data_IF_067121328135
#
_entry.id   IF_067121328135
#
_cell.length_a   1.000
_cell.length_b   1.000
_cell.length_c   1.000
_cell.angle_alpha   90.00
_cell.angle_beta   90.00
_cell.angle_gamma   90.00
#
_symmetry.space_group_name_H-M   'P 1'
#
loop_
_entity.id
_entity.type
_entity.pdbx_description
1 polymer ?
#
# COMPACT_ATOMS: atom_id res chain seq x y z
N UNK A 1 0.78 -44.79 29.71
CA UNK A 1 1.49 -43.13 29.68
C UNK A 1 0.86 -42.62 28.24
N UNK A 2 0.22 -41.58 27.81
CA UNK A 2 -0.70 -40.87 28.55
C UNK A 2 -1.31 -40.43 27.76
N UNK A 3 -2.97 -40.09 28.18
CA UNK A 3 -4.04 -39.48 27.56
C UNK A 3 -3.77 -38.49 26.74
N UNK A 4 -4.27 -38.68 25.01
CA UNK A 4 -4.53 -37.45 24.51
C UNK A 4 -6.10 -37.14 23.72
N UNK A 5 -7.17 -37.64 23.99
CA UNK A 5 -8.65 -37.00 24.37
C UNK A 5 -8.76 -35.64 24.78
N UNK A 6 -9.09 -35.39 23.67
CA UNK A 6 -9.67 -33.25 23.71
C UNK A 6 -8.16 -32.77 22.55
N UNK A 7 -8.86 -32.83 21.30
CA UNK A 7 -8.76 -31.68 20.22
C UNK A 7 -9.82 -31.71 19.04
N UNK A 8 -10.47 -32.79 18.91
CA UNK A 8 -11.02 -32.82 17.93
C UNK A 8 -12.66 -32.44 18.04
N UNK A 9 -13.48 -31.12 18.01
CA UNK A 9 -14.44 -30.69 18.23
C UNK A 9 -14.57 -29.26 17.62
N UNK A 10 -14.73 -29.05 15.91
CA UNK A 10 -15.29 -27.45 15.96
C UNK A 10 -15.70 -27.63 14.92
N UNK A 11 -16.07 -29.05 14.49
CA UNK A 11 -16.91 -28.83 13.03
C UNK A 11 -18.53 -29.62 13.61
N UNK A 12 -18.97 -29.30 13.72
CA UNK A 12 -20.80 -29.58 14.18
C UNK A 12 -21.52 -28.27 14.33
N UNK A 13 -22.75 -28.05 14.70
CA UNK A 13 -23.00 -27.86 13.06
C UNK A 13 -24.83 -26.92 13.39
N UNK A 14 -24.90 -25.51 12.73
CA UNK A 14 -26.24 -24.71 12.31
C UNK A 14 -27.20 -24.12 13.41
N UNK A 15 -27.59 -23.03 13.04
CA UNK A 15 -28.76 -22.38 13.18
C UNK A 15 -28.39 -20.70 13.00
N UNK A 16 -29.63 -20.46 11.76
CA UNK A 16 -29.87 -19.69 11.41
C UNK A 16 -29.97 -18.38 12.03
N UNK A 17 -28.75 -17.30 11.17
CA UNK A 17 -29.68 -15.89 11.68
C UNK A 17 -28.44 -14.97 10.46
N UNK A 18 -28.90 -13.91 9.62
CA UNK A 18 -29.03 -13.56 8.47
C UNK A 18 -28.90 -12.16 8.88
N UNK A 19 -27.92 -11.72 10.28
CA UNK A 19 -27.59 -10.61 10.75
C UNK A 19 -26.39 -10.53 10.09
N UNK A 20 -26.11 -9.27 9.53
CA UNK A 20 -24.71 -8.51 9.33
C UNK A 20 -24.04 -8.38 10.56
N UNK A 21 -22.40 -8.51 10.64
CA UNK A 21 -21.83 -8.44 11.82
C UNK A 21 -21.62 -7.02 11.85
N UNK A 22 -22.00 -6.06 12.81
CA UNK A 22 -22.33 -5.06 13.20
C UNK A 22 -20.53 -4.64 13.40
N UNK A 23 -20.05 -3.50 12.94
CA UNK A 23 -18.60 -2.81 13.16
C UNK A 23 -19.22 -2.11 13.91
N UNK A 24 -18.50 -2.75 15.53
CA UNK A 24 -18.10 -2.14 16.39
C UNK A 24 -16.78 -0.97 16.62
N UNK A 25 -16.68 0.47 17.40
CA UNK A 25 -15.41 0.77 17.21
C UNK A 25 -14.74 0.45 17.79
N UNK A 26 -14.91 -0.79 18.66
CA UNK A 26 -13.60 -1.41 19.32
C UNK A 26 -12.78 -2.54 18.40
N UNK A 27 -13.22 -2.60 17.11
CA UNK A 27 -12.98 -3.65 16.25
C UNK A 27 -11.67 -3.32 15.86
N UNK A 28 -11.37 -1.62 15.61
CA UNK A 28 -10.68 -0.80 15.30
C UNK A 28 -9.31 -1.06 15.69
N UNK A 29 -9.19 -1.15 17.30
CA UNK A 29 -8.27 -1.10 18.48
C UNK A 29 -7.31 -2.77 18.54
N UNK A 30 -8.43 -3.71 17.92
CA UNK A 30 -7.36 -4.58 18.10
C UNK A 30 -6.45 -5.17 16.71
N UNK A 31 -5.02 -5.32 17.19
CA UNK A 31 -4.20 -5.68 15.89
C UNK A 31 -4.88 -7.01 15.72
N UNK A 32 -5.29 -6.95 13.81
CA UNK A 32 -5.60 -8.05 13.15
C UNK A 32 -4.50 -9.68 13.83
N UNK A 33 -5.04 -10.24 14.53
CA UNK A 33 -4.22 -11.47 14.67
C UNK A 33 -3.21 -12.37 13.44
N UNK A 34 -2.21 -11.91 13.83
CA UNK A 34 -1.16 -13.16 12.76
C UNK A 34 -1.43 -14.12 12.41
N UNK A 35 -2.83 -14.88 12.06
CA UNK A 35 -3.07 -16.10 11.42
C UNK A 35 -2.02 -16.31 10.06
N UNK A 36 -0.91 -16.64 10.32
CA UNK A 36 -0.15 -17.42 9.12
C UNK A 36 -0.65 -17.25 8.12
N UNK A 37 -0.73 -16.31 6.88
CA UNK A 37 -0.29 -16.03 5.55
C UNK A 37 0.68 -16.33 5.49
N UNK A 38 1.36 -17.66 4.80
CA UNK A 38 2.51 -17.91 4.72
C UNK A 38 2.81 -16.95 3.03
N UNK A 39 3.81 -15.96 3.69
CA UNK A 39 4.07 -14.94 2.61
C UNK A 39 4.55 -15.63 1.32
N UNK A 40 3.64 -15.51 0.41
CA UNK A 40 3.47 -15.89 -1.26
C UNK A 40 5.37 -14.91 -1.46
N UNK A 41 6.30 -15.99 -1.01
CA UNK A 41 8.04 -15.25 -1.69
C UNK A 41 7.69 -15.63 -2.95
N UNK A 42 7.42 -13.81 -3.36
CA UNK A 42 7.54 -13.73 -5.02
C UNK A 42 9.09 -13.96 -5.31
N UNK A 43 9.37 -14.92 -6.28
CA UNK A 43 10.90 -14.78 -7.19
C UNK A 43 10.92 -13.59 -7.05
N UNK A 44 11.66 -13.02 -5.97
CA UNK A 44 12.70 -11.59 -6.51
C UNK A 44 13.60 -12.08 -7.96
N UNK A 45 12.84 -11.98 -8.57
CA UNK A 45 13.52 -11.43 -9.79
C UNK A 45 14.71 -10.11 -9.21
N UNK A 46 15.71 -10.27 -9.10
CA UNK A 46 17.11 -9.61 -9.16
C UNK A 46 17.16 -8.38 -10.19
N UNK A 47 16.73 -7.15 -10.55
CA UNK A 47 17.29 -6.55 -11.32
C UNK A 47 18.99 -6.62 -11.71
N UNK A 48 19.06 -7.60 -12.81
CA UNK A 48 20.52 -8.17 -12.99
C UNK A 48 21.87 -7.22 -12.30
N UNK A 49 22.13 -7.98 -11.11
CA UNK A 49 23.39 -7.21 -10.67
C UNK A 49 24.48 -6.10 -11.06
N UNK A 50 24.19 -5.02 -10.23
CA UNK A 50 25.36 -3.93 -10.56
C UNK A 50 26.37 -4.48 -11.11
N UNK A 51 27.23 -4.04 -12.33
CA UNK A 51 28.18 -4.45 -13.21
C UNK A 51 29.61 -3.77 -11.97
N UNK A 52 30.40 -4.53 -11.32
CA UNK A 52 31.23 -4.40 -9.84
C UNK A 52 32.59 -3.28 -10.85
N UNK A 53 32.28 -3.32 -12.00
CA UNK A 53 33.92 -2.71 -12.63
C UNK A 53 33.68 -1.29 -12.23
N UNK A 54 35.13 -0.83 -11.73
CA UNK A 54 35.61 0.41 -11.29
C UNK A 54 34.99 1.71 -12.37
N UNK A 55 34.65 1.55 -13.16
CA UNK A 55 34.10 1.98 -14.74
C UNK A 55 32.57 2.74 -14.68
N UNK A 56 32.46 3.70 -14.38
CA UNK A 56 31.20 4.04 -14.58
C UNK A 56 31.05 3.69 -15.85
N UNK A 57 29.42 3.02 -16.27
CA UNK A 57 28.67 2.75 -17.54
C UNK A 57 28.77 3.58 -18.56
N UNK A 58 29.21 3.44 -19.69
CA UNK A 58 29.22 4.01 -20.73
C UNK A 58 27.69 5.31 -20.83
N UNK A 59 26.76 4.72 -20.11
CA UNK A 59 25.32 5.23 -20.12
C UNK A 59 25.42 6.56 -18.97
N UNK A 60 26.51 6.60 -18.56
CA UNK A 60 26.61 8.04 -17.30
C UNK A 60 27.66 8.45 -17.63
N UNK A 61 28.35 8.39 -19.22
CA UNK A 61 29.19 9.26 -19.41
C UNK A 61 28.65 10.76 -20.15
N UNK A 62 29.06 11.91 -18.82
CA UNK A 62 27.99 13.06 -18.86
C UNK A 62 27.19 13.16 -17.80
N UNK A 63 26.98 12.45 -16.84
CA UNK A 63 26.12 12.70 -15.73
C UNK A 63 27.10 13.51 -14.54
N UNK A 64 27.18 14.87 -14.65
CA UNK A 64 27.35 15.74 -13.24
C UNK A 64 26.94 15.39 -11.67
N UNK A 65 27.64 14.43 -10.89
CA UNK A 65 27.12 14.58 -9.55
C UNK A 65 26.69 15.96 -9.21
N UNK A 66 25.28 15.93 -8.89
CA UNK A 66 25.18 17.03 -8.07
C UNK A 66 25.48 16.49 -6.55
N UNK A 67 26.16 17.29 -6.11
CA UNK A 67 26.07 16.80 -4.44
C UNK A 67 25.01 17.66 -3.54
N UNK A 68 24.69 16.88 -2.98
CA UNK A 68 23.33 17.20 -2.01
C UNK A 68 23.82 17.94 -0.59
N UNK A 69 23.79 19.21 -1.63
CA UNK A 69 24.65 20.72 -0.72
C UNK A 69 23.14 21.28 0.28
N UNK A 70 23.10 20.06 1.69
CA UNK A 70 22.03 20.55 2.96
C UNK A 70 21.21 19.64 3.56
N UNK A 71 20.80 19.92 4.65
CA UNK A 71 20.35 18.61 5.59
C UNK A 71 18.36 19.03 4.66
N UNK A 72 18.00 19.56 4.24
CA UNK A 72 16.77 19.48 3.50
C UNK A 72 17.19 18.69 2.54
N UNK A 73 17.93 18.87 1.44
CA UNK A 73 18.14 17.34 -0.02
C UNK A 73 18.49 16.36 0.93
N UNK A 74 19.22 15.82 2.27
CA UNK A 74 18.94 14.38 2.30
C UNK A 74 17.21 14.10 3.19
N UNK A 75 16.77 15.36 3.62
CA UNK A 75 15.18 14.53 4.55
C UNK A 75 14.49 14.49 3.03
N UNK A 76 14.69 15.19 2.13
CA UNK A 76 14.17 15.06 0.64
C UNK A 76 14.13 13.78 0.15
N UNK A 77 15.16 13.71 -0.25
CA UNK A 77 16.26 12.28 -0.28
C UNK A 77 15.27 11.02 0.26
N UNK A 78 15.42 11.10 1.36
CA UNK A 78 14.47 9.81 2.81
C UNK A 78 13.22 9.87 1.98
N UNK A 79 12.34 11.01 1.98
CA UNK A 79 11.18 10.75 1.64
C UNK A 79 10.68 10.13 0.72
N UNK A 80 10.84 11.11 -0.51
CA UNK A 80 11.25 10.29 -1.76
C UNK A 80 11.40 8.62 -1.61
N UNK A 81 12.57 8.08 -1.10
CA UNK A 81 12.75 6.70 -0.60
C UNK A 81 11.71 6.03 -0.44
N UNK A 82 10.94 6.55 0.47
CA UNK A 82 9.62 5.94 1.38
C UNK A 82 8.74 6.43 0.54
N UNK A 83 8.31 7.35 -0.31
CA UNK A 83 6.91 7.55 -1.11
C UNK A 83 7.21 6.76 -2.91
N UNK A 84 8.68 6.09 -2.99
CA UNK A 84 8.61 5.30 -4.31
C UNK A 84 8.30 3.67 -3.32
N UNK A 85 9.01 3.23 -2.45
CA UNK A 85 8.81 2.32 -1.58
C UNK A 85 7.02 1.82 -1.19
N UNK A 86 6.68 2.73 -0.99
CA UNK A 86 5.07 2.31 -0.70
C UNK A 86 4.15 2.41 -1.92
N UNK A 87 4.53 3.51 -3.06
CA UNK A 87 3.96 3.16 -4.51
C UNK A 87 4.22 1.91 -5.14
N UNK A 88 5.66 1.23 -4.82
CA UNK A 88 5.36 -0.07 -5.46
C UNK A 88 4.76 -1.59 -4.40
N UNK A 89 5.22 -0.71 -3.31
CA UNK A 89 4.24 -2.14 -2.50
C UNK A 89 2.72 -2.12 -2.47
N UNK A 90 2.04 -0.52 -2.29
CA UNK A 90 0.44 -0.88 -2.73
C UNK A 90 0.41 -1.30 -4.32
N UNK A 91 1.26 -1.00 -5.56
CA UNK A 91 1.01 -1.34 -7.00
C UNK A 91 0.83 -2.90 -6.68
N UNK A 92 2.24 -3.79 -5.86
CA UNK A 92 1.85 -4.81 -6.01
C UNK A 92 0.46 -5.51 -5.09
N UNK A 93 0.44 -4.82 -4.37
CA UNK A 93 -1.24 -5.69 -3.63
C UNK A 93 -2.61 -5.13 -4.23
N UNK A 94 -2.35 -4.05 -4.89
CA UNK A 94 -3.61 -3.83 -6.32
C UNK A 94 -3.16 -5.20 -7.34
N UNK A 95 -2.23 -5.32 -7.77
CA UNK A 95 -2.02 -6.40 -8.84
C UNK A 95 -2.69 -7.88 -7.88
N UNK A 96 -2.36 -7.96 -6.93
CA UNK A 96 -2.71 -8.97 -5.88
C UNK A 96 -3.74 -9.08 -5.57
N UNK A 97 -4.51 -8.15 -5.25
CA UNK A 97 -5.92 -7.76 -4.72
C UNK A 97 -6.58 -6.74 -5.54
N UNK A 98 -6.93 -7.29 -6.93
CA UNK A 98 -8.34 -5.97 -7.18
C UNK A 98 -9.03 -5.70 -6.74
N UNK A 99 -9.45 -4.26 -6.34
CA UNK A 99 -10.30 -3.44 -5.95
C UNK A 99 -11.22 -3.35 -6.90
N UNK A 100 -12.51 -3.64 -6.59
CA UNK A 100 -13.80 -2.83 -7.30
C UNK A 100 -13.60 -1.93 -8.15
N UNK A 101 -13.69 -0.88 -7.07
CA UNK A 101 -13.32 0.74 -7.26
C UNK A 101 -11.37 1.12 -7.03
N UNK A 102 -11.14 1.74 -7.84
CA UNK A 102 -9.88 2.41 -7.56
C UNK A 102 -9.74 4.02 -7.66
N UNK A 103 -9.88 4.69 -6.51
CA UNK A 103 -10.32 6.15 -6.30
C UNK A 103 -8.65 6.75 -6.54
N UNK A 104 -7.59 7.00 -7.88
CA UNK A 104 -6.53 7.47 -7.80
C UNK A 104 -6.62 9.01 -7.17
N UNK A 105 -5.87 9.86 -6.18
CA UNK A 105 -5.50 11.14 -5.90
C UNK A 105 -3.90 11.45 -5.84
N UNK A 106 -4.36 12.78 -7.11
CA UNK A 106 -2.99 12.52 -7.54
C UNK A 106 -1.85 12.84 -6.55
N UNK A 107 -0.60 12.41 -6.44
CA UNK A 107 0.42 12.85 -5.21
C UNK A 107 1.57 14.42 -5.44
N UNK A 108 1.07 15.06 -6.86
CA UNK A 108 1.90 16.18 -6.78
C UNK A 108 1.06 17.27 -6.42
N UNK A 109 -0.15 17.35 -5.84
CA UNK A 109 -1.02 18.73 -5.38
C UNK A 109 -0.55 19.16 -4.26
N UNK A 110 0.19 18.46 -3.27
CA UNK A 110 0.74 18.82 -1.90
C UNK A 110 1.72 17.50 -1.51
N UNK A 111 2.74 18.90 -1.48
CA UNK A 111 4.10 17.98 -0.69
C UNK A 111 3.61 17.42 1.05
N UNK A 112 4.62 17.30 1.43
CA UNK A 112 4.70 16.13 2.61
C UNK A 112 4.37 17.19 4.05
N UNK A 113 4.68 18.40 4.10
CA UNK A 113 5.17 19.66 4.53
C UNK A 113 3.95 20.75 4.48
N UNK A 114 3.08 20.70 3.63
CA UNK A 114 2.07 21.64 3.06
C UNK A 114 0.63 21.84 3.51
N UNK A 115 0.30 21.72 5.23
CA UNK A 115 -0.50 21.50 5.58
C UNK A 115 -1.26 22.75 5.28
N UNK A 116 -0.98 23.76 4.83
CA UNK A 116 -1.74 25.37 4.70
C UNK A 116 -2.87 24.68 3.31
N UNK A 117 -2.19 23.37 2.55
CA UNK A 117 -2.99 23.21 1.56
C UNK A 117 -4.37 22.18 1.41
N UNK A 118 -4.62 21.66 3.28
CA UNK A 118 -5.35 21.24 3.15
C UNK A 118 -7.06 21.08 2.87
N UNK A 119 -7.68 22.41 3.17
CA UNK A 119 -8.99 22.54 2.68
C UNK A 119 -9.19 22.27 1.43
N UNK A 120 -7.98 22.82 0.37
CA UNK A 120 -7.71 22.05 -1.03
C UNK A 120 -8.25 20.91 -1.30
N UNK A 121 -7.11 20.37 -0.74
CA UNK A 121 -6.83 18.44 -1.01
C UNK A 121 -8.48 18.02 -0.31
N UNK A 122 -8.83 18.23 0.50
CA UNK A 122 -10.47 17.99 1.27
C UNK A 122 -11.00 18.30 0.19
N UNK A 123 -11.40 19.27 -0.47
CA UNK A 123 -12.30 19.55 -1.54
C UNK A 123 -12.07 18.90 -3.13
N UNK A 124 -10.85 18.62 -3.49
CA UNK A 124 -10.42 17.83 -4.17
C UNK A 124 -10.68 16.83 -4.30
N UNK A 125 -9.95 15.78 -2.91
CA UNK A 125 -10.51 14.32 -2.62
C UNK A 125 -12.31 13.94 -3.02
N UNK A 126 -13.06 14.97 -2.27
CA UNK A 126 -14.29 14.80 -2.54
C UNK A 126 -15.14 14.87 -3.76
N UNK A 127 -13.97 15.61 -5.09
CA UNK A 127 -14.35 15.61 -6.10
C UNK A 127 -14.37 14.55 -7.03
N UNK A 128 -13.09 13.86 -6.48
CA UNK A 128 -12.74 12.70 -7.59
C UNK A 128 -13.38 11.62 -6.92
N UNK A 129 -13.78 11.35 -5.53
CA UNK A 129 -14.17 10.51 -5.09
C UNK A 129 -15.61 10.16 -5.61
N UNK A 130 -16.65 11.32 -5.88
CA UNK A 130 -18.24 11.66 -6.47
C UNK A 130 -17.64 11.13 -7.85
N UNK A 131 -17.15 11.69 -8.58
CA UNK A 131 -16.91 11.81 -10.20
C UNK A 131 -16.29 9.87 -10.48
N UNK A 132 -15.72 9.44 -9.58
CA UNK A 132 -15.52 7.61 -9.50
C UNK A 132 -17.01 7.01 -9.09
N UNK A 133 -17.46 7.63 -8.05
CA UNK A 133 -18.41 6.47 -8.04
C UNK A 133 -20.03 6.74 -9.13
N UNK A 134 -20.16 7.91 -9.46
CA UNK A 134 -21.08 7.90 -10.84
C UNK A 134 -20.29 7.23 -11.82
N UNK A 135 -19.23 7.60 -12.38
CA UNK A 135 -19.16 6.36 -13.30
C UNK A 135 -19.07 5.19 -12.86
N UNK A 136 -18.96 4.88 -11.94
CA UNK A 136 -18.93 3.23 -11.61
C UNK A 136 -20.72 3.06 -11.84
N UNK A 137 -21.21 3.41 -11.10
CA UNK A 137 -22.58 3.77 -11.51
C UNK A 137 -23.47 3.54 -12.48
N UNK A 138 -22.53 4.20 -13.73
CA UNK A 138 -23.19 4.95 -14.84
C UNK A 138 -22.69 3.38 -15.39
N UNK A 139 -21.53 3.37 -15.24
CA UNK A 139 -20.81 1.34 -16.01
C UNK A 139 -21.87 0.39 -15.56
N UNK A 140 -22.21 0.58 -14.62
CA UNK A 140 -22.90 -0.79 -13.95
C UNK A 140 -24.69 -0.67 -14.00
N UNK A 141 -25.08 -0.02 -14.45
CA UNK A 141 -26.58 0.06 -14.14
C UNK A 141 -26.72 -0.15 -15.71
#
# INVERSE_FOLDING_TARGET
IESLGHKLSFFRRHGDDNTPPELSADALLHPVPAESEEPAEPQLQQPAAAPQGKDSPKSASGTTVVESSGPASLLELVNQSFEVMQTSLAQYKIAGYPPDILINVPKRVCRFFEFYKAPELIALGRQIASDTLDRYEEDNA
#
